data_IF_096386421169
#
_entry.id   IF_096386421169
#
_cell.length_a   1.000
_cell.length_b   1.000
_cell.length_c   1.000
_cell.angle_alpha   90.00
_cell.angle_beta   90.00
_cell.angle_gamma   90.00
#
_symmetry.space_group_name_H-M   'P 1'
#
loop_
_entity.id
_entity.type
_entity.pdbx_description
1 polymer ?
#
# COMPACT_ATOMS: atom_id res chain seq x y z
N UNK A 1 31.76 -15.96 33.77
CA UNK A 1 31.61 -14.57 33.22
C UNK A 1 31.20 -14.74 31.23
N UNK A 2 30.13 -14.24 30.82
CA UNK A 2 29.86 -14.02 29.77
C UNK A 2 30.07 -12.17 29.20
N UNK A 3 31.31 -12.67 28.21
CA UNK A 3 31.40 -11.64 26.95
C UNK A 3 30.54 -11.53 25.87
N UNK A 4 29.24 -11.08 26.03
CA UNK A 4 28.94 -10.56 24.43
C UNK A 4 29.97 -9.51 23.60
N UNK A 5 29.96 -9.79 22.49
CA UNK A 5 30.15 -9.24 21.42
C UNK A 5 29.55 -7.75 21.20
N UNK A 6 29.97 -6.91 20.29
CA UNK A 6 29.03 -5.43 19.93
C UNK A 6 27.63 -5.94 19.66
N UNK A 7 26.55 -5.20 20.67
CA UNK A 7 25.02 -5.42 20.39
C UNK A 7 24.54 -4.13 20.80
N UNK A 8 23.28 -4.11 20.25
CA UNK A 8 22.45 -2.77 20.53
C UNK A 8 21.84 -2.92 21.87
N UNK A 9 20.99 -1.94 21.87
CA UNK A 9 19.68 -1.97 23.41
C UNK A 9 18.65 -2.96 23.13
N UNK A 10 18.40 -3.49 21.52
CA UNK A 10 17.25 -4.00 20.63
C UNK A 10 17.74 -5.55 20.64
N UNK A 11 19.23 -5.94 21.13
CA UNK A 11 19.49 -7.15 21.17
C UNK A 11 20.24 -7.42 19.22
N UNK A 12 20.77 -6.42 18.84
CA UNK A 12 21.20 -6.47 17.50
C UNK A 12 22.74 -6.25 17.42
N UNK A 13 23.68 -6.74 15.96
CA UNK A 13 24.77 -6.52 15.77
C UNK A 13 24.62 -5.71 15.08
N UNK A 14 26.30 -4.82 15.05
CA UNK A 14 26.84 -3.75 13.97
C UNK A 14 26.09 -4.07 12.96
N UNK A 15 26.28 -5.42 11.87
CA UNK A 15 25.98 -5.78 10.90
C UNK A 15 24.31 -5.65 10.55
N UNK A 16 23.49 -5.37 11.45
CA UNK A 16 21.85 -5.86 11.62
C UNK A 16 21.05 -6.96 12.43
N UNK A 17 22.09 -8.27 11.64
CA UNK A 17 21.83 -9.24 12.88
C UNK A 17 21.32 -9.76 14.20
N UNK A 18 20.49 -9.88 14.37
CA UNK A 18 20.48 -10.44 16.10
C UNK A 18 21.23 -11.00 16.54
N UNK A 19 21.88 -10.93 17.98
CA UNK A 19 22.99 -11.07 18.88
C UNK A 19 22.30 -12.31 19.22
N UNK A 20 23.57 -13.46 19.67
CA UNK A 20 23.12 -14.65 20.19
C UNK A 20 23.41 -14.27 21.60
N UNK A 21 21.56 -13.99 22.45
CA UNK A 21 21.97 -13.41 23.38
C UNK A 21 21.66 -14.36 24.67
N UNK A 22 22.09 -14.89 25.70
CA UNK A 22 21.57 -15.83 26.29
C UNK A 22 20.33 -15.10 26.93
N UNK A 23 19.33 -16.20 27.60
CA UNK A 23 17.89 -15.72 28.27
C UNK A 23 18.12 -14.47 29.69
N UNK A 24 19.59 -14.99 29.65
CA UNK A 24 20.02 -14.08 31.49
C UNK A 24 20.35 -12.67 30.88
N UNK A 25 20.48 -12.77 29.95
CA UNK A 25 21.25 -10.97 29.33
C UNK A 25 20.43 -10.06 28.98
N UNK A 26 19.18 -10.88 28.49
CA UNK A 26 18.00 -10.05 27.74
C UNK A 26 17.32 -9.16 28.35
N UNK A 27 17.07 -9.40 29.86
CA UNK A 27 16.46 -9.09 30.44
C UNK A 27 17.42 -7.75 31.47
N UNK A 28 18.71 -7.60 31.53
CA UNK A 28 19.77 -6.61 31.38
C UNK A 28 20.10 -5.93 31.09
N UNK A 29 19.93 -5.85 29.47
CA UNK A 29 20.58 -4.92 28.30
C UNK A 29 20.14 -3.53 28.36
N UNK A 30 18.59 -3.45 29.05
CA UNK A 30 18.90 -1.76 28.89
C UNK A 30 19.32 -1.67 30.25
N UNK A 31 19.50 -1.92 31.28
CA UNK A 31 20.26 -1.15 32.31
C UNK A 31 21.52 -1.26 31.76
N UNK A 32 22.15 -1.87 31.10
CA UNK A 32 23.18 -2.55 30.81
C UNK A 32 23.71 -0.84 30.03
N UNK A 33 22.89 -0.50 29.11
CA UNK A 33 23.21 0.63 27.57
C UNK A 33 22.93 2.37 28.76
N UNK A 34 22.66 1.96 29.98
CA UNK A 34 22.40 3.29 30.54
C UNK A 34 23.80 3.49 31.53
N UNK A 35 24.66 2.20 31.97
CA UNK A 35 26.09 2.75 32.62
C UNK A 35 27.17 3.22 31.59
N UNK A 36 28.06 4.44 32.18
CA UNK A 36 29.26 4.53 31.20
C UNK A 36 30.08 3.84 31.07
N UNK A 37 31.10 4.66 30.78
CA UNK A 37 32.77 3.19 30.46
C UNK A 37 33.71 3.68 32.20
N UNK A 38 33.12 4.60 32.55
CA UNK A 38 33.73 4.81 33.57
C UNK A 38 33.50 4.25 34.96
N UNK A 39 31.93 3.77 34.80
CA UNK A 39 30.90 3.27 35.91
C UNK A 39 31.68 2.25 36.95
N UNK A 40 31.77 2.16 38.06
CA UNK A 40 32.21 0.49 38.78
C UNK A 40 31.08 -0.32 38.97
N UNK A 41 31.80 -1.64 38.64
CA UNK A 41 30.40 -2.64 38.28
C UNK A 41 29.83 -2.60 39.43
N UNK A 42 28.81 -2.55 39.72
CA UNK A 42 27.65 -2.78 41.00
C UNK A 42 26.89 -4.17 41.30
N UNK A 43 26.38 -4.39 41.93
CA UNK A 43 25.34 -5.97 42.56
C UNK A 43 24.19 -5.42 42.06
N UNK A 44 23.54 -5.55 41.49
CA UNK A 44 21.52 -5.25 40.92
C UNK A 44 20.86 -5.86 40.98
N UNK A 45 20.36 -5.59 41.64
CA UNK A 45 18.83 -7.10 41.29
C UNK A 45 18.49 -7.25 40.14
N UNK A 46 17.98 -8.45 40.07
CA UNK A 46 17.50 -9.29 38.45
C UNK A 46 16.35 -9.94 39.22
N UNK A 47 15.20 -9.48 39.42
CA UNK A 47 13.87 -10.49 40.00
C UNK A 47 14.16 -10.59 41.68
N UNK A 48 13.51 -11.86 42.04
CA UNK A 48 13.16 -11.55 43.76
C UNK A 48 14.58 -12.00 44.08
N UNK A 49 15.26 -13.14 43.80
CA UNK A 49 16.24 -13.98 44.17
C UNK A 49 17.87 -14.01 43.38
N UNK A 50 17.34 -13.04 42.40
CA UNK A 50 18.64 -13.28 41.63
C UNK A 50 19.40 -11.87 41.22
N UNK A 51 20.63 -11.64 41.48
CA UNK A 51 21.75 -10.76 41.32
C UNK A 51 22.47 -11.06 39.59
N UNK A 52 22.89 -9.27 39.21
CA UNK A 52 23.63 -9.40 38.08
C UNK A 52 24.84 -8.29 38.50
N UNK A 53 25.95 -8.31 37.86
CA UNK A 53 26.97 -7.40 37.97
C UNK A 53 27.39 -7.12 36.57
N UNK A 54 27.47 -5.77 35.94
CA UNK A 54 27.90 -5.70 34.73
C UNK A 54 28.78 -4.72 34.75
N UNK A 55 29.99 -4.88 33.54
CA UNK A 55 30.78 -3.66 32.72
C UNK A 55 30.50 -3.25 31.90
N UNK A 56 30.28 -2.05 31.28
CA UNK A 56 30.86 -1.48 30.18
C UNK A 56 32.40 -2.09 29.66
N UNK A 57 32.62 -2.35 28.90
CA UNK A 57 34.27 -2.75 28.26
C UNK A 57 34.36 -1.52 27.44
N UNK A 58 33.58 -1.13 26.22
CA UNK A 58 33.27 -0.06 25.19
C UNK A 58 32.19 0.47 24.99
N UNK A 59 32.33 1.62 24.49
CA UNK A 59 30.59 2.17 23.68
C UNK A 59 31.06 2.69 22.40
N UNK A 60 30.60 1.79 21.54
CA UNK A 60 30.78 1.76 19.91
C UNK A 60 29.46 3.01 19.78
N UNK A 61 30.02 4.15 19.22
CA UNK A 61 29.35 5.20 19.01
C UNK A 61 28.69 4.59 17.53
N UNK A 62 27.27 5.13 17.73
CA UNK A 62 26.44 5.24 16.66
C UNK A 62 27.02 6.44 15.40
N UNK A 63 27.56 5.33 14.58
CA UNK A 63 27.73 5.78 13.24
C UNK A 63 27.57 5.77 12.09
N UNK A 64 27.12 6.62 11.10
CA UNK A 64 26.51 6.81 9.73
C UNK A 64 27.28 5.80 8.87
N UNK A 65 26.43 4.96 8.33
CA UNK A 65 27.03 3.75 7.38
C UNK A 65 27.97 4.82 6.21
N UNK A 66 29.73 4.52 6.46
CA UNK A 66 30.01 5.02 4.79
C UNK A 66 29.85 5.11 3.78
N UNK A 67 29.92 6.13 3.06
CA UNK A 67 29.35 6.07 1.86
C UNK A 67 29.74 4.61 1.14
N UNK A 68 31.36 4.44 1.12
CA UNK A 68 31.62 3.15 0.88
C UNK A 68 30.80 2.07 0.81
N UNK A 69 30.26 1.80 1.85
CA UNK A 69 29.68 0.55 2.17
C UNK A 69 28.11 0.73 1.70
N UNK A 70 27.40 2.03 1.49
CA UNK A 70 26.18 1.93 1.02
C UNK A 70 26.57 2.27 -0.61
N UNK A 71 27.38 2.46 -1.30
CA UNK A 71 27.05 3.29 -2.52
C UNK A 71 26.87 2.14 -3.92
N UNK A 72 27.15 0.98 -3.61
CA UNK A 72 26.09 0.32 -4.60
C UNK A 72 24.63 0.39 -4.54
N UNK A 73 23.40 0.70 -3.30
CA UNK A 73 22.94 1.09 -3.05
C UNK A 73 22.21 2.16 -3.97
N UNK A 74 22.87 3.41 -2.73
CA UNK A 74 22.89 4.96 -3.63
C UNK A 74 23.32 5.08 -5.20
N UNK A 75 23.41 4.17 -5.66
CA UNK A 75 24.12 3.97 -7.59
C UNK A 75 22.70 3.53 -7.76
N UNK A 76 22.23 2.80 -7.02
CA UNK A 76 21.04 2.14 -7.76
C UNK A 76 19.82 2.55 -7.49
N UNK A 77 19.50 3.39 -6.74
CA UNK A 77 18.40 4.54 -6.49
C UNK A 77 18.58 5.56 -7.23
N UNK A 78 19.70 6.23 -7.41
CA UNK A 78 20.19 7.33 -8.13
C UNK A 78 19.54 6.73 -9.54
N UNK A 79 20.40 5.53 -10.23
CA UNK A 79 19.80 5.52 -11.91
C UNK A 79 18.60 5.14 -11.99
N UNK A 80 17.65 4.28 -11.01
CA UNK A 80 16.52 4.40 -10.89
C UNK A 80 15.90 5.67 -11.02
N UNK A 81 16.21 6.96 -10.25
CA UNK A 81 15.59 8.18 -10.21
C UNK A 81 16.02 8.82 -11.56
N UNK A 82 17.24 8.56 -12.13
CA UNK A 82 17.54 9.07 -13.56
C UNK A 82 16.75 8.61 -14.87
N UNK A 83 16.82 7.42 -14.51
CA UNK A 83 15.21 6.62 -15.76
C UNK A 83 13.73 7.26 -15.29
N UNK A 84 13.50 7.04 -14.17
CA UNK A 84 11.96 7.75 -14.62
C UNK A 84 12.18 9.05 -14.73
N UNK A 85 13.15 9.91 -14.29
CA UNK A 85 12.92 11.43 -14.91
C UNK A 85 13.20 11.79 -16.39
N UNK A 86 13.70 10.74 -16.83
CA UNK A 86 14.03 10.20 -18.42
C UNK A 86 12.93 10.21 -19.18
N UNK A 87 12.51 8.81 -18.66
CA UNK A 87 10.70 8.37 -18.96
C UNK A 87 10.15 9.57 -18.90
N UNK A 88 9.59 10.96 -18.25
CA UNK A 88 8.86 11.29 -18.26
C UNK A 88 8.65 12.13 -18.86
N UNK A 89 10.18 12.92 -18.69
CA UNK A 89 10.70 13.87 -20.36
C UNK A 89 10.20 13.26 -21.76
N UNK A 90 10.28 12.05 -22.02
CA UNK A 90 10.32 11.35 -22.75
C UNK A 90 8.46 11.27 -23.63
N UNK A 91 7.69 10.73 -22.42
CA UNK A 91 6.27 10.70 -22.13
C UNK A 91 5.69 12.19 -22.49
N UNK A 92 6.18 13.03 -21.88
CA UNK A 92 5.61 14.63 -22.13
C UNK A 92 6.17 15.35 -23.53
N UNK A 93 7.05 14.69 -24.21
CA UNK A 93 7.54 15.33 -25.13
C UNK A 93 6.14 14.37 -26.45
N UNK A 94 6.06 13.34 -26.00
CA UNK A 94 5.06 12.32 -26.92
C UNK A 94 3.52 12.90 -26.97
N UNK A 95 3.25 13.03 -26.03
CA UNK A 95 1.85 13.58 -25.70
C UNK A 95 1.62 14.85 -25.83
N UNK A 96 2.85 15.68 -25.89
CA UNK A 96 2.90 17.15 -26.73
C UNK A 96 2.49 17.07 -28.24
N UNK A 97 3.33 16.24 -28.93
CA UNK A 97 3.65 15.88 -30.01
C UNK A 97 2.20 15.18 -30.51
N UNK A 98 1.38 14.43 -29.86
CA UNK A 98 0.22 14.18 -29.94
C UNK A 98 -0.95 15.29 -30.23
N UNK A 99 -0.53 16.05 -28.95
CA UNK A 99 -1.87 17.57 -28.69
C UNK A 99 -1.83 18.21 -30.05
N UNK A 100 -0.36 18.38 -30.84
CA UNK A 100 -0.51 18.91 -32.04
C UNK A 100 -0.57 18.66 -33.44
N UNK A 101 -1.33 17.11 -33.11
CA UNK A 101 -2.38 16.76 -34.23
C UNK A 101 -1.01 15.13 -34.69
N UNK A 102 -0.39 15.21 -34.31
CA UNK A 102 0.50 13.80 -34.40
C UNK A 102 0.13 12.76 -33.99
N UNK A 103 0.48 11.20 -34.42
CA UNK A 103 0.32 10.31 -34.22
C UNK A 103 1.36 9.76 -33.36
N UNK A 104 0.77 9.49 -32.05
CA UNK A 104 2.17 8.38 -31.31
C UNK A 104 2.91 7.51 -31.78
N UNK A 105 2.37 6.20 -32.90
CA UNK A 105 3.22 5.55 -33.35
C UNK A 105 4.61 6.14 -34.28
N UNK A 106 4.18 7.27 -35.18
CA UNK A 106 4.96 7.99 -35.62
C UNK A 106 5.95 8.44 -34.84
N UNK A 107 5.72 9.01 -34.16
CA UNK A 107 6.27 9.63 -32.62
C UNK A 107 7.25 8.51 -31.66
N UNK A 108 6.61 8.26 -31.28
CA UNK A 108 7.61 6.87 -30.69
C UNK A 108 8.67 6.11 -31.49
N UNK A 109 8.08 6.04 -33.27
CA UNK A 109 9.27 5.38 -33.50
C UNK A 109 10.24 6.29 -33.82
N UNK A 110 10.40 7.68 -34.06
CA UNK A 110 11.33 8.87 -34.04
C UNK A 110 12.42 8.56 -32.88
N UNK A 111 11.84 8.57 -31.91
CA UNK A 111 12.65 8.00 -30.34
C UNK A 111 13.15 6.87 -30.12
N UNK A 112 12.69 6.14 -31.19
CA UNK A 112 13.74 4.73 -30.71
C UNK A 112 12.69 3.34 -30.23
N UNK A 113 11.62 4.32 -30.05
CA UNK A 113 10.66 3.35 -29.34
C UNK A 113 9.69 2.00 -30.15
N UNK A 114 10.33 1.25 -30.16
CA UNK A 114 10.38 -0.48 -31.23
C UNK A 114 8.58 -0.87 -30.67
N UNK A 115 8.08 -1.00 -29.51
CA UNK A 115 6.93 -1.73 -28.82
C UNK A 115 6.14 -0.53 -29.05
N UNK A 116 5.11 -0.67 -30.29
CA UNK A 116 3.67 -0.25 -29.98
C UNK A 116 2.94 -0.99 -30.09
N UNK A 117 1.56 -1.35 -29.46
CA UNK A 117 0.71 -2.44 -29.02
C UNK A 117 -0.62 -1.55 -29.57
N UNK A 118 -1.79 -1.82 -30.69
CA UNK A 118 -3.02 -1.52 -30.35
C UNK A 118 -3.58 -1.82 -29.48
N UNK A 119 -4.14 -1.28 -28.57
CA UNK A 119 -5.41 -1.93 -27.16
C UNK A 119 -6.84 -1.34 -28.04
N UNK A 120 -7.32 -2.60 -27.67
CA UNK A 120 -8.88 -2.57 -28.34
C UNK A 120 -9.58 -3.34 -26.58
N UNK A 121 -10.77 -2.71 -26.18
CA UNK A 121 -11.43 -3.16 -25.28
C UNK A 121 -12.77 -2.00 -24.63
N UNK A 122 -13.33 -2.78 -24.09
CA UNK A 122 -15.26 -2.25 -24.00
C UNK A 122 -15.10 -2.09 -22.45
N UNK A 123 -15.63 -0.51 -21.83
CA UNK A 123 -15.31 -0.58 -20.77
C UNK A 123 -16.06 -1.03 -19.64
N UNK A 124 -17.00 -1.58 -19.93
CA UNK A 124 -17.35 -2.66 -19.12
C UNK A 124 -16.47 -3.77 -18.65
N UNK A 125 -15.92 -4.47 -19.82
CA UNK A 125 -15.30 -5.51 -19.50
C UNK A 125 -13.98 -5.42 -18.37
N UNK A 126 -13.48 -3.99 -18.29
CA UNK A 126 -12.54 -3.75 -17.63
C UNK A 126 -13.51 -3.52 -15.79
N UNK A 127 -14.07 -3.03 -16.14
CA UNK A 127 -14.89 -2.66 -14.79
C UNK A 127 -14.99 -3.93 -14.10
N UNK A 128 -15.13 -5.29 -14.52
CA UNK A 128 -15.22 -6.77 -14.27
C UNK A 128 -14.52 -6.91 -13.24
N UNK A 129 -12.89 -6.78 -13.91
CA UNK A 129 -11.65 -6.55 -13.39
C UNK A 129 -10.96 -6.04 -12.26
N UNK A 130 -11.06 -6.29 -10.85
CA UNK A 130 -10.02 -5.73 -9.61
C UNK A 130 -8.63 -4.70 -9.81
N UNK A 131 -8.28 -5.54 -10.75
CA UNK A 131 -6.70 -5.27 -10.74
C UNK A 131 -6.52 -4.62 -12.29
N UNK A 132 -6.99 -3.34 -12.87
CA UNK A 132 -6.79 -2.57 -13.52
C UNK A 132 -5.48 -1.95 -13.73
N UNK A 133 -4.97 -2.06 -15.41
CA UNK A 133 -3.65 -1.28 -14.86
C UNK A 133 -3.75 0.38 -15.22
N UNK A 134 -3.35 1.31 -14.64
CA UNK A 134 -3.31 2.73 -14.13
C UNK A 134 -3.96 2.97 -15.82
N UNK A 135 -2.95 2.79 -17.02
CA UNK A 135 -2.81 3.08 -17.84
C UNK A 135 -3.97 3.11 -18.98
N UNK A 136 -4.81 1.58 -18.70
CA UNK A 136 -6.01 1.40 -19.25
C UNK A 136 -7.35 1.95 -18.41
N UNK A 137 -7.27 2.64 -17.60
CA UNK A 137 -8.24 3.29 -16.63
C UNK A 137 -7.93 5.06 -17.52
N UNK A 138 -6.51 5.11 -17.30
CA UNK A 138 -6.50 6.93 -18.21
C UNK A 138 -6.82 6.94 -20.00
N UNK A 139 -6.65 5.61 -20.20
CA UNK A 139 -7.17 5.68 -21.74
C UNK A 139 -8.67 5.84 -22.32
N UNK A 140 -9.29 5.64 -20.94
CA UNK A 140 -10.98 5.63 -20.71
C UNK A 140 -10.96 7.47 -20.25
N UNK A 141 -10.58 7.66 -19.84
CA UNK A 141 -11.16 9.05 -19.34
C UNK A 141 -10.21 10.06 -20.47
N UNK A 142 -10.00 9.38 -21.10
CA UNK A 142 -8.91 10.69 -22.13
C UNK A 142 -10.05 10.83 -23.79
N UNK A 143 -9.99 12.28 -24.27
CA UNK A 143 -10.65 12.48 -25.65
C UNK A 143 -10.44 11.47 -26.40
N UNK A 144 -11.11 11.68 -27.52
CA UNK A 144 -10.60 11.36 -28.87
C UNK A 144 -9.68 11.96 -29.55
N UNK A 145 -8.16 11.38 -30.19
CA UNK A 145 -7.14 11.58 -30.65
C UNK A 145 -6.46 12.29 -29.49
N UNK A 146 -6.71 12.40 -28.30
CA UNK A 146 -5.92 12.58 -27.17
C UNK A 146 -4.37 11.67 -26.44
N UNK A 147 -4.00 11.77 -25.62
CA UNK A 147 -2.60 11.16 -25.56
C UNK A 147 -2.16 11.49 -23.97
N UNK A 148 -2.35 10.30 -23.32
CA UNK A 148 -2.07 10.45 -21.78
C UNK A 148 -0.90 8.96 -21.34
N UNK A 149 -0.31 9.12 -19.82
CA UNK A 149 0.71 8.14 -19.67
C UNK A 149 0.59 8.04 -18.35
N UNK A 150 0.67 6.74 -18.06
CA UNK A 150 0.54 6.24 -16.10
C UNK A 150 1.60 5.51 -15.89
N UNK A 151 2.09 5.40 -14.62
CA UNK A 151 3.21 4.55 -14.60
C UNK A 151 2.90 3.12 -14.81
N UNK A 152 4.08 2.25 -15.27
CA UNK A 152 4.05 0.65 -15.31
C UNK A 152 3.59 -0.07 -13.93
N UNK A 153 3.20 -1.06 -13.89
CA UNK A 153 2.92 -2.29 -12.27
C UNK A 153 4.35 -2.49 -12.20
N UNK A 154 5.52 -2.41 -12.86
CA UNK A 154 6.75 -2.54 -12.53
C UNK A 154 7.73 -1.79 -12.94
N UNK A 155 9.18 -1.53 -12.70
CA UNK A 155 9.86 -0.95 -12.85
C UNK A 155 10.07 0.41 -13.20
N UNK A 156 9.65 1.30 -12.20
CA UNK A 156 9.02 2.77 -12.67
C UNK A 156 9.31 3.13 -14.19
N UNK A 157 8.37 2.85 -15.08
CA UNK A 157 8.51 2.90 -16.24
C UNK A 157 7.00 3.51 -16.50
N UNK A 158 7.31 3.94 -17.63
CA UNK A 158 5.50 4.86 -18.06
C UNK A 158 4.78 4.20 -19.24
N UNK A 159 3.70 3.92 -19.38
CA UNK A 159 2.72 3.58 -20.70
C UNK A 159 2.63 5.32 -20.89
N UNK A 160 2.60 5.32 -22.62
CA UNK A 160 2.11 6.40 -22.88
C UNK A 160 0.80 5.72 -24.08
N UNK A 161 -0.20 6.07 -23.86
CA UNK A 161 -1.11 5.74 -24.81
C UNK A 161 -2.17 7.31 -25.74
N UNK A 162 -2.16 6.31 -26.79
CA UNK A 162 -3.24 7.20 -27.52
C UNK A 162 -4.86 6.96 -27.43
N UNK A 163 -5.92 7.81 -27.18
CA UNK A 163 -7.21 7.25 -27.85
C UNK A 163 -7.36 7.37 -29.44
N UNK A 164 -7.09 6.86 -30.30
CA UNK A 164 -7.41 6.50 -31.85
C UNK A 164 -9.08 6.99 -32.00
N UNK A 165 -10.01 6.08 -31.52
CA UNK A 165 -11.46 6.16 -31.77
C UNK A 165 -12.19 5.73 -30.41
N UNK A 166 -13.26 6.19 -30.18
CA UNK A 166 -14.47 5.70 -29.32
C UNK A 166 -15.64 5.60 -29.76
N UNK A 167 -16.30 4.89 -29.37
CA UNK A 167 -17.52 4.42 -29.90
C UNK A 167 -18.27 4.09 -28.46
N UNK A 168 -20.00 4.99 -28.39
CA UNK A 168 -20.93 4.89 -27.07
C UNK A 168 -21.15 3.33 -27.63
N UNK A 169 -20.99 3.09 -26.30
CA UNK A 169 -21.86 1.52 -26.09
C UNK A 169 -23.69 1.41 -26.63
N UNK A 170 -23.84 0.83 -27.62
CA UNK A 170 -25.18 0.46 -27.92
C UNK A 170 -26.21 -0.38 -26.93
N UNK A 171 -27.40 0.12 -27.05
CA UNK A 171 -28.17 -0.39 -25.54
C UNK A 171 -28.95 -1.66 -26.13
N UNK A 172 -29.05 -1.34 -27.67
CA UNK A 172 -30.37 -2.38 -28.66
C UNK A 172 -29.49 -3.24 -29.15
N UNK A 173 -27.99 -3.60 -28.72
CA UNK A 173 -26.89 -5.00 -28.73
C UNK A 173 -27.43 -6.13 -27.78
N UNK A 174 -26.68 -7.20 -28.07
CA UNK A 174 -27.56 -8.14 -26.86
C UNK A 174 -26.36 -8.10 -25.36
N UNK A 175 -25.51 -7.20 -25.33
CA UNK A 175 -24.57 -6.90 -24.45
C UNK A 175 -25.04 -5.93 -23.91
N UNK A 176 -25.65 -4.59 -24.60
CA UNK A 176 -26.05 -3.48 -23.98
C UNK A 176 -26.93 -3.91 -23.37
N UNK A 177 -28.12 -4.76 -23.79
CA UNK A 177 -29.51 -5.36 -23.44
C UNK A 177 -29.19 -6.05 -22.24
N UNK A 178 -28.12 -7.01 -22.37
CA UNK A 178 -27.77 -7.42 -21.14
C UNK A 178 -27.31 -6.86 -19.57
N UNK A 179 -26.50 -5.79 -20.33
CA UNK A 179 -26.09 -4.51 -18.92
C UNK A 179 -27.10 -3.89 -18.57
N UNK A 180 -28.04 -3.49 -19.66
CA UNK A 180 -29.46 -2.57 -18.69
C UNK A 180 -30.35 -3.58 -17.98
N UNK A 181 -30.27 -4.48 -18.50
CA UNK A 181 -31.30 -6.10 -17.05
C UNK A 181 -30.39 -6.09 -16.26
N UNK A 182 -29.18 -6.24 -16.29
CA UNK A 182 -28.44 -6.10 -14.87
C UNK A 182 -28.72 -4.96 -14.01
N UNK A 183 -28.11 -4.09 -14.94
CA UNK A 183 -28.17 -2.24 -14.10
C UNK A 183 -30.00 -2.25 -13.12
N UNK A 184 -30.86 -2.46 -14.14
CA UNK A 184 -32.31 -2.78 -13.79
C UNK A 184 -32.43 -3.10 -12.76
N UNK A 185 -31.69 -4.74 -12.36
CA UNK A 185 -31.92 -5.21 -11.18
C UNK A 185 -31.21 -5.08 -10.05
N UNK A 186 -30.24 -4.78 -10.18
CA UNK A 186 -29.01 -4.11 -9.27
C UNK A 186 -29.58 -2.47 -8.45
N UNK A 187 -30.28 -1.69 -8.72
CA UNK A 187 -31.10 -0.71 -8.83
C UNK A 187 -32.25 -0.80 -8.28
N UNK A 188 -33.54 -1.99 -8.16
CA UNK A 188 -34.24 -2.01 -8.04
C UNK A 188 -34.15 -3.29 -6.84
N UNK A 189 -32.67 -3.68 -6.32
CA UNK A 189 -32.48 -4.60 -5.39
C UNK A 189 -31.92 -3.60 -4.06
N UNK A 190 -31.81 -2.36 -4.70
CA UNK A 190 -31.48 -1.18 -3.88
C UNK A 190 -32.48 -1.15 -3.47
N UNK A 191 -33.31 -0.39 -4.15
CA UNK A 191 -34.62 0.34 -3.64
C UNK A 191 -35.52 -0.69 -2.57
N UNK A 192 -35.42 -1.89 -2.89
CA UNK A 192 -36.35 -2.74 -2.23
C UNK A 192 -35.77 -2.19 -0.70
N UNK A 193 -34.73 -2.74 -0.61
CA UNK A 193 -33.88 -3.29 0.99
C UNK A 193 -34.24 -1.50 1.59
N UNK A 194 -33.73 -0.05 0.80
CA UNK A 194 -34.50 0.41 1.45
C UNK A 194 -35.68 1.17 1.76
N UNK A 195 -36.46 0.81 0.93
CA UNK A 195 -37.68 0.35 1.32
C UNK A 195 -38.39 -0.51 2.30
N UNK A 196 -38.13 -1.30 2.70
CA UNK A 196 -38.47 -2.76 3.51
C UNK A 196 -37.98 -1.85 5.05
N UNK A 197 -36.74 -1.40 5.03
CA UNK A 197 -36.07 -0.95 6.33
C UNK A 197 -37.10 0.22 6.90
N UNK A 198 -37.02 1.29 5.91
CA UNK A 198 -37.70 2.41 5.96
C UNK A 198 -39.14 1.84 6.49
N UNK A 199 -39.88 0.94 6.11
CA UNK A 199 -40.85 0.61 6.29
C UNK A 199 -41.49 -0.62 7.85
N UNK A 200 -40.58 -1.25 7.69
CA UNK A 200 -40.50 -1.93 8.94
C UNK A 200 -40.03 -0.96 10.13
N UNK A 201 -39.38 0.59 10.36
CA UNK A 201 -39.38 1.11 10.94
C UNK A 201 -40.58 1.74 11.61
N UNK A 202 -41.12 2.09 10.38
CA UNK A 202 -42.19 3.54 10.15
C UNK A 202 -43.54 2.13 10.84
N UNK A 203 -43.71 1.00 10.54
CA UNK A 203 -44.58 0.04 11.43
C UNK A 203 -44.05 -0.10 13.03
N UNK A 204 -42.79 -0.29 13.36
CA UNK A 204 -42.08 -0.31 14.55
C UNK A 204 -42.37 0.95 15.19
N UNK A 205 -42.60 2.62 15.00
CA UNK A 205 -43.26 3.35 14.91
C UNK A 205 -44.84 3.30 15.62
N UNK A 206 -45.10 2.94 14.81
CA UNK A 206 -46.91 3.38 14.70
C UNK A 206 -47.32 1.94 15.57
N UNK A 207 -46.64 1.08 15.85
CA UNK A 207 -47.07 0.29 17.32
C UNK A 207 -46.36 0.63 18.61
N UNK A 208 -45.71 1.73 18.43
CA UNK A 208 -45.65 2.27 19.78
C UNK A 208 -44.86 1.18 20.94
N UNK A 209 -44.09 0.64 19.65
CA UNK A 209 -42.89 -0.61 21.13
C UNK A 209 -41.85 -0.40 21.95
N UNK A 210 -42.69 -0.67 23.19
CA UNK A 210 -41.95 -0.36 24.29
C UNK A 210 -40.82 -1.82 24.84
N UNK A 211 -39.36 -1.10 24.86
CA UNK A 211 -38.66 -2.20 25.50
C UNK A 211 -38.15 -2.80 26.83
N UNK A 212 -38.05 -3.62 27.14
CA UNK A 212 -37.70 -3.93 28.62
C UNK A 212 -36.42 -4.01 28.72
N UNK A 213 -36.02 -3.04 29.14
CA UNK A 213 -34.90 -2.71 29.69
C UNK A 213 -34.05 -3.51 30.14
N UNK A 214 -34.67 -4.16 31.17
CA UNK A 214 -34.42 -4.77 32.30
C UNK A 214 -33.78 -6.29 31.75
N UNK A 215 -34.57 -6.79 30.69
CA UNK A 215 -33.98 -7.94 29.90
C UNK A 215 -33.49 -7.83 28.88
N UNK A 216 -32.99 -6.58 28.49
CA UNK A 216 -31.99 -5.96 27.41
C UNK A 216 -30.63 -6.30 28.09
N UNK A 217 -30.62 -5.12 29.33
CA UNK A 217 -29.45 -5.58 30.05
C UNK A 217 -28.57 -6.66 30.59
N UNK A 218 -29.78 -7.61 31.00
CA UNK A 218 -29.44 -8.83 31.62
C UNK A 218 -28.77 -9.84 30.51
N UNK A 219 -29.36 -9.70 28.96
CA UNK A 219 -28.75 -10.60 28.20
C UNK A 219 -27.70 -9.51 27.72
N UNK A 220 -27.28 -8.25 27.67
CA UNK A 220 -26.12 -7.61 27.88
C UNK A 220 -24.69 -7.80 28.60
N UNK A 221 -25.53 -7.87 29.83
CA UNK A 221 -24.48 -8.52 31.03
C UNK A 221 -23.75 -9.96 30.89
N UNK A 222 -24.81 -11.26 30.40
CA UNK A 222 -24.78 -12.56 30.42
C UNK A 222 -23.16 -12.92 29.05
N UNK A 223 -23.68 -11.90 27.84
CA UNK A 223 -23.40 -11.89 26.68
C UNK A 223 -21.80 -11.12 27.00
N UNK A 224 -21.67 -10.07 27.30
CA UNK A 224 -20.07 -9.20 27.92
C UNK A 224 -19.39 -10.47 28.98
N UNK A 225 -20.41 -10.95 29.62
CA UNK A 225 -19.15 -12.14 31.10
C UNK A 225 -19.11 -11.65 31.87
N UNK A 226 -20.20 -11.13 32.69
CA UNK A 226 -20.00 -10.63 34.16
C UNK A 226 -21.01 -12.19 35.14
N UNK A 227 -20.33 -12.93 35.60
CA UNK A 227 -21.47 -14.20 36.05
C UNK A 227 -21.44 -15.51 34.89
#
# INVERSE_FOLDING_TARGET
MQTAGPVSVTGRRKDGSDAELSASVVPILTAVFTQQLEDEPKIEKLGENSYYVAKTLEIIPTALRPLAEIRPQVEAAWRQRQMAERAKVLADKLVAGVRKGGRLDTLAKAEGIAQIQPVQGARLQVLQNQNIPAVIRLMFSLPNGQAGYAPAERDAALYVVQVLTSQPGNPDQPQGRQLLAQTQRDVGGLSSRELSESFALAIRQSLGVTYNQKAIDATRKRLLGDG
#
